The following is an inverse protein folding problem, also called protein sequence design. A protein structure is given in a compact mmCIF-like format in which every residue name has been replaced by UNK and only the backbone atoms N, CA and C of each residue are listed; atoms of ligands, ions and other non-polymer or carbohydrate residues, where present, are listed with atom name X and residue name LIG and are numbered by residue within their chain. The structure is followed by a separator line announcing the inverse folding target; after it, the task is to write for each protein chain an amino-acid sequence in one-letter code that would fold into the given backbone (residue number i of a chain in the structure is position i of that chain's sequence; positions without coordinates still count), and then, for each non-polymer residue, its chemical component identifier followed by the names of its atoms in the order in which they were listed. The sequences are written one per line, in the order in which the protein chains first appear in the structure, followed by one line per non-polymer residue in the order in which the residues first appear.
data_IF_397692844993
#
_entry.id   IF_397692844993
#
_cell.length_a   1.000
_cell.length_b   1.000
_cell.length_c   1.000
_cell.angle_alpha   90.00
_cell.angle_beta   90.00
_cell.angle_gamma   90.00
#
_symmetry.space_group_name_H-M   'P 1'
#
loop_
_entity.id
_entity.type
_entity.pdbx_description
1 polymer ?
#
# COMPACT_ATOMS: atom_id res chain seq x y z
N UNK A 1 -3.03 -15.59 13.07
CA UNK A 1 -2.55 -15.73 11.93
C UNK A 1 -0.79 -15.73 12.60
N UNK A 2 0.08 -16.77 11.96
CA UNK A 2 1.50 -16.67 12.33
C UNK A 2 2.18 -15.08 12.56
N UNK A 3 2.69 -14.57 13.96
CA UNK A 3 3.56 -13.34 13.46
C UNK A 3 4.50 -13.10 12.55
N UNK A 4 4.55 -13.87 12.23
CA UNK A 4 5.99 -13.99 10.89
C UNK A 4 4.93 -13.66 9.71
N UNK A 5 3.92 -13.83 9.22
CA UNK A 5 3.17 -13.57 8.05
C UNK A 5 2.50 -12.38 8.23
N UNK A 6 2.37 -12.00 9.24
CA UNK A 6 1.27 -10.33 9.72
C UNK A 6 2.67 -9.45 9.33
N UNK A 7 4.17 -9.96 10.06
CA UNK A 7 5.09 -9.39 9.69
C UNK A 7 5.37 -9.00 8.24
N UNK A 8 5.60 -9.96 7.57
CA UNK A 8 6.15 -9.89 5.73
C UNK A 8 5.03 -9.08 5.19
N UNK A 9 3.69 -9.55 5.32
CA UNK A 9 2.64 -8.82 4.53
C UNK A 9 2.99 -7.11 4.72
N UNK A 10 2.97 -6.68 6.19
CA UNK A 10 3.14 -5.21 6.75
C UNK A 10 4.25 -4.42 5.81
N UNK A 11 5.44 -5.62 5.86
CA UNK A 11 6.38 -4.95 5.26
C UNK A 11 6.22 -4.86 3.55
N UNK A 12 5.66 -5.66 3.04
CA UNK A 12 5.34 -5.93 1.30
C UNK A 12 4.26 -4.62 1.42
N UNK A 13 3.42 -4.56 2.39
CA UNK A 13 2.31 -2.97 2.20
C UNK A 13 2.71 -1.90 1.94
N UNK A 14 4.15 -1.68 2.88
CA UNK A 14 4.75 -0.25 3.09
C UNK A 14 5.54 -0.46 1.88
N UNK A 15 6.01 -1.58 1.42
CA UNK A 15 6.98 -1.50 0.37
C UNK A 15 6.38 -0.94 -1.04
N UNK A 16 4.99 -0.64 -0.84
CA UNK A 16 4.24 -0.63 -2.28
C UNK A 16 3.77 0.68 -2.33
N UNK A 17 3.34 1.27 -0.97
CA UNK A 17 3.19 2.37 -0.97
C UNK A 17 4.71 3.28 -0.94
N UNK A 18 5.81 3.02 -0.78
CA UNK A 18 7.04 3.93 -0.80
C UNK A 18 7.54 3.88 -2.23
N UNK A 19 7.53 2.43 -2.81
CA UNK A 19 7.59 2.28 -4.39
C UNK A 19 6.40 3.36 -4.91
N UNK A 20 5.25 3.21 -4.69
CA UNK A 20 4.67 4.21 -5.39
C UNK A 20 4.83 5.36 -5.17
N UNK A 21 5.12 6.22 -4.54
CA UNK A 21 5.72 7.31 -4.32
C UNK A 21 6.71 7.67 -5.24
N UNK A 22 7.70 6.45 -5.17
CA UNK A 22 8.95 6.82 -6.23
C UNK A 22 8.64 6.95 -7.14
N UNK A 23 7.69 6.10 -7.78
CA UNK A 23 7.19 5.88 -9.35
C UNK A 23 6.05 7.12 -9.75
N UNK A 24 5.34 8.00 -8.68
CA UNK A 24 4.23 8.76 -8.93
C UNK A 24 3.04 7.91 -9.67
N UNK A 25 2.96 6.76 -8.96
CA UNK A 25 1.20 5.81 -9.47
C UNK A 25 1.76 4.77 -8.50
N UNK A 26 0.37 4.54 -8.00
CA UNK A 26 -0.09 3.69 -7.26
C UNK A 26 -1.15 2.97 -7.20
N UNK A 27 -1.11 1.66 -6.95
CA UNK A 27 -2.77 0.83 -7.65
C UNK A 27 -3.71 0.72 -6.74
N UNK A 28 -4.56 1.31 -7.38
CA UNK A 28 -6.08 1.85 -6.78
C UNK A 28 -6.82 0.33 -6.59
N UNK A 29 -6.13 -0.54 -7.31
CA UNK A 29 -6.97 -2.06 -7.50
C UNK A 29 -6.64 -2.49 -9.14
N UNK A 30 -7.76 -3.78 -9.01
CA UNK A 30 -7.60 -4.18 -10.20
C UNK A 30 -8.87 -4.61 -11.21
N UNK A 31 -9.31 -4.17 -12.13
CA UNK A 31 -10.36 -4.61 -12.81
C UNK A 31 -10.52 -5.42 -13.85
N UNK A 32 -10.59 -6.67 -13.38
CA UNK A 32 -9.95 -8.33 -14.17
C UNK A 32 -8.92 -8.51 -14.46
N UNK A 33 -7.67 -8.50 -15.38
CA UNK A 33 -6.51 -8.51 -15.40
C UNK A 33 -6.11 -7.55 -15.32
N UNK A 34 -6.67 -6.37 -16.32
CA UNK A 34 -5.97 -4.83 -15.65
C UNK A 34 -6.06 -4.15 -14.48
N UNK A 35 -4.30 -3.67 -13.84
CA UNK A 35 -4.41 -3.58 -13.05
C UNK A 35 -4.85 -1.77 -13.04
N UNK A 36 -5.59 -1.25 -12.21
CA UNK A 36 -5.43 0.25 -12.15
C UNK A 36 -4.83 0.99 -11.45
N UNK A 37 -4.21 2.45 -11.45
CA UNK A 37 -3.73 2.98 -10.73
C UNK A 37 -3.82 4.24 -11.10
N UNK A 38 -3.69 4.77 -9.59
CA UNK A 38 -3.59 6.28 -9.62
C UNK A 38 -2.33 6.65 -9.98
N UNK A 39 -1.96 8.20 -10.52
CA UNK A 39 -0.92 8.62 -10.98
C UNK A 39 -0.83 10.25 -10.09
N UNK A 40 0.33 11.10 -9.45
CA UNK A 40 0.67 11.93 -8.43
C UNK A 40 0.09 13.30 -9.57
N UNK A 41 -0.14 13.10 -10.31
CA UNK A 41 -0.31 14.11 -11.57
C UNK A 41 -2.04 14.01 -11.50
N UNK A 42 -2.25 12.88 -12.53
CA UNK A 42 -4.00 13.13 -12.58
C UNK A 42 -4.51 13.63 -11.87
N UNK A 43 -4.64 12.34 -10.57
CA UNK A 43 -5.60 12.70 -9.10
C UNK A 43 -4.99 13.21 -7.81
N UNK A 44 -3.92 14.01 -7.39
CA UNK A 44 -2.82 14.06 -6.06
C UNK A 44 -3.57 13.42 -4.79
N UNK A 45 -4.94 13.39 -4.73
CA UNK A 45 -5.74 13.58 -3.80
C UNK A 45 -6.22 11.98 -3.79
N UNK A 46 -6.72 10.98 -4.41
CA UNK A 46 -6.60 10.12 -4.33
C UNK A 46 -5.52 9.27 -4.41
N UNK A 47 -4.13 9.68 -5.03
CA UNK A 47 -2.85 9.18 -5.17
C UNK A 47 -2.80 8.97 -3.66
N UNK A 48 -2.60 10.60 -2.86
CA UNK A 48 -1.88 10.02 -1.53
C UNK A 48 -2.56 9.18 -0.80
N UNK A 49 -4.43 9.51 -0.92
CA UNK A 49 -4.99 8.49 -0.42
C UNK A 49 -4.65 7.31 0.02
N UNK A 50 -4.52 6.65 -1.40
CA UNK A 50 -4.20 5.31 -1.64
C UNK A 50 -2.80 4.95 -0.67
N UNK A 51 -1.95 5.87 -1.15
CA UNK A 51 -1.03 5.69 -0.03
C UNK A 51 -0.90 5.71 1.19
N UNK A 52 -1.36 6.57 1.69
CA UNK A 52 -1.89 6.46 3.53
C UNK A 52 -2.74 5.41 3.82
N UNK A 53 -3.26 4.68 2.93
CA UNK A 53 -4.42 3.75 3.93
C UNK A 53 -3.28 2.32 3.47
N UNK A 54 -2.37 2.57 2.39
CA UNK A 54 -1.33 1.63 2.63
C UNK A 54 -0.42 1.35 3.28
N UNK A 55 0.29 2.39 3.97
CA UNK A 55 1.38 3.13 5.33
C UNK A 55 0.30 2.75 6.50
N UNK A 56 -0.55 3.03 6.58
CA UNK A 56 -1.70 2.94 7.96
C UNK A 56 -1.89 1.09 8.04
N UNK A 57 -2.25 0.11 6.92
CA UNK A 57 -2.70 -1.11 7.10
C UNK A 57 -1.14 -1.49 7.65
N UNK A 58 -0.47 -1.34 6.31
CA UNK A 58 0.97 -2.06 6.76
C UNK A 58 1.68 -1.59 8.38
N UNK A 59 1.40 -0.44 8.70
CA UNK A 59 2.20 -0.01 10.00
C UNK A 59 0.68 -0.89 11.08
N UNK A 60 -0.28 -0.81 10.79
CA UNK A 60 -1.12 -1.85 11.76
C UNK A 60 -0.73 -3.02 12.29
N UNK A 61 -0.89 -3.79 10.43
CA UNK A 61 -0.37 -5.46 10.67
C UNK A 61 1.50 -5.33 11.25
N UNK A 62 1.45 -4.36 11.50
CA UNK A 62 3.27 -4.43 11.96
C UNK A 62 3.11 -4.12 13.58
N UNK A 63 2.73 -3.59 14.16
CA UNK A 63 2.13 -3.06 15.44
C UNK A 63 1.16 -4.43 15.77
N UNK A 64 0.60 -5.14 15.21
CA UNK A 64 -0.26 -5.97 15.45
C UNK A 64 0.45 -7.75 15.69
N UNK A 65 1.31 -7.76 14.20
CA UNK A 65 2.90 -9.01 14.94
C UNK A 65 3.74 -8.83 15.88
N UNK A 66 3.77 -7.37 16.79
CA UNK A 66 4.35 -7.59 18.07
C UNK A 66 3.51 -7.63 19.37
N UNK A 67 2.41 -7.60 19.27
CA UNK A 67 1.68 -7.75 20.44
C UNK A 67 0.37 -9.43 19.97
#
# INVERSE_FOLDING_TARGET
MPPLLLTLLGVIIITVAVWGLLRGRILAGARGLRSQYYYKHDNPFSFYGFVLIYLSIGSFMLYQSLH
#
